data_IF_618278949074
#
_entry.id   IF_618278949074
#
_cell.length_a   1.000
_cell.length_b   1.000
_cell.length_c   1.000
_cell.angle_alpha   90.00
_cell.angle_beta   90.00
_cell.angle_gamma   90.00
#
_symmetry.space_group_name_H-M   'P 1'
#
loop_
_entity.id
_entity.type
_entity.pdbx_description
1 polymer ?
#
# COMPACT_ATOMS: atom_id res chain seq x y z
N UNK A 1 5.82 3.45 -8.81
CA UNK A 1 4.39 3.23 -9.78
C UNK A 1 3.34 4.89 -9.63
N UNK A 2 2.56 5.05 -10.90
CA UNK A 2 2.32 5.90 -11.09
C UNK A 2 0.81 5.89 -10.74
N UNK A 3 0.23 6.54 -9.79
CA UNK A 3 -1.54 6.49 -9.82
C UNK A 3 -2.38 6.70 -10.45
N UNK A 4 -2.37 5.75 -11.20
CA UNK A 4 -3.49 6.04 -12.56
C UNK A 4 -4.21 4.48 -12.21
N UNK A 5 -5.17 4.27 -13.59
CA UNK A 5 -6.08 3.49 -13.72
C UNK A 5 -5.21 2.07 -13.80
N UNK A 6 -5.27 0.88 -12.93
CA UNK A 6 -4.90 -0.26 -13.60
C UNK A 6 -5.65 -0.50 -15.02
N UNK A 7 -6.64 -0.63 -15.30
CA UNK A 7 -7.17 -0.89 -16.30
C UNK A 7 -7.21 -0.22 -18.20
N UNK A 8 -6.86 1.18 -18.06
CA UNK A 8 -7.22 1.95 -18.98
C UNK A 8 -5.71 3.18 -19.02
N UNK A 9 -4.92 3.05 -17.75
CA UNK A 9 -3.87 3.72 -17.25
C UNK A 9 -4.42 5.51 -17.28
N UNK A 10 -5.66 5.78 -17.26
CA UNK A 10 -6.18 6.80 -16.79
C UNK A 10 -5.59 7.87 -15.28
N UNK A 11 -5.38 9.32 -15.27
CA UNK A 11 -5.00 9.67 -14.50
C UNK A 11 -6.15 10.45 -13.36
N UNK A 12 -5.80 10.87 -12.37
CA UNK A 12 -7.06 11.73 -11.59
C UNK A 12 -7.89 9.91 -11.03
N UNK A 13 -7.33 9.36 -10.67
CA UNK A 13 -8.31 8.46 -9.87
C UNK A 13 -8.33 8.68 -8.45
N UNK A 14 -7.14 9.19 -8.33
CA UNK A 14 -7.34 9.64 -6.40
C UNK A 14 -8.25 11.22 -6.46
N UNK A 15 -9.23 11.57 -5.55
CA UNK A 15 -9.66 12.01 -5.21
C UNK A 15 -8.57 13.27 -3.98
N UNK A 16 -8.45 12.11 -3.27
CA UNK A 16 -7.18 12.53 -2.53
C UNK A 16 -6.49 11.89 -1.66
N UNK A 17 -5.27 12.13 -0.91
CA UNK A 17 -4.25 11.46 -0.45
C UNK A 17 -4.67 9.72 -0.22
N UNK A 18 -5.35 9.73 0.53
CA UNK A 18 -6.41 8.65 1.21
C UNK A 18 -7.98 8.20 0.32
N UNK A 19 -8.33 9.41 -0.61
CA UNK A 19 -9.64 9.13 -1.00
C UNK A 19 -9.52 8.65 -2.26
N UNK A 20 -9.52 7.39 -2.87
CA UNK A 20 -9.81 6.90 -3.56
C UNK A 20 -11.22 6.93 -4.57
N UNK A 21 -11.43 7.64 -5.56
CA UNK A 21 -12.75 7.50 -6.48
C UNK A 21 -13.23 6.52 -6.60
N UNK A 22 -14.67 5.92 -6.38
CA UNK A 22 -15.57 4.68 -6.17
C UNK A 22 -14.98 4.18 -7.81
N UNK A 23 -15.17 5.27 -8.90
CA UNK A 23 -15.01 4.76 -10.11
C UNK A 23 -13.81 5.85 -10.91
N UNK A 24 -13.33 4.63 -12.19
CA UNK A 24 -12.70 5.61 -13.00
C UNK A 24 -13.20 6.68 -13.69
N UNK A 25 -12.85 8.00 -13.80
CA UNK A 25 -13.38 8.98 -14.37
C UNK A 25 -13.22 8.62 -16.02
N UNK A 26 -12.23 7.87 -16.43
CA UNK A 26 -12.18 7.92 -17.87
C UNK A 26 -12.19 6.39 -18.35
N UNK A 27 -12.44 5.55 -17.55
CA UNK A 27 -13.16 4.37 -18.19
C UNK A 27 -14.03 4.05 -17.30
N UNK A 28 -14.65 4.80 -16.28
CA UNK A 28 -16.15 3.92 -15.57
C UNK A 28 -15.38 2.79 -14.76
N UNK A 29 -14.84 2.32 -14.60
CA UNK A 29 -14.18 1.11 -13.63
C UNK A 29 -14.79 1.20 -12.31
N UNK A 30 -15.15 0.70 -11.67
CA UNK A 30 -15.64 0.60 -10.33
C UNK A 30 -14.75 -0.32 -9.46
N UNK A 31 -13.38 0.63 -8.78
CA UNK A 31 -12.87 0.63 -8.09
C UNK A 31 -12.89 -0.57 -6.46
N UNK A 32 -14.32 -0.07 -5.93
CA UNK A 32 -14.41 -0.49 -5.28
C UNK A 32 -15.61 -1.42 -4.75
N UNK A 33 -15.56 -2.50 -5.29
CA UNK A 33 -16.47 -3.56 -5.65
C UNK A 33 -16.95 -4.38 -4.25
N UNK A 34 -16.70 -4.54 -2.95
CA UNK A 34 -16.97 -5.48 -1.97
C UNK A 34 -16.39 -4.43 -0.60
N UNK A 35 -17.48 -4.48 0.39
CA UNK A 35 -17.05 -4.04 2.12
C UNK A 35 -15.49 -4.94 2.47
N UNK A 36 -14.75 -4.48 2.42
CA UNK A 36 -13.36 -4.92 2.43
C UNK A 36 -12.33 -5.11 1.85
N UNK A 37 -12.59 -4.94 0.19
CA UNK A 37 -11.61 -4.85 -0.89
C UNK A 37 -10.45 -4.56 -0.22
N UNK A 38 -10.42 -3.22 0.83
CA UNK A 38 -9.15 -2.90 1.11
C UNK A 38 -8.80 -3.35 1.71
N UNK A 39 -8.37 -4.58 2.60
CA UNK A 39 -7.97 -5.12 3.47
C UNK A 39 -6.99 -5.91 3.06
N UNK A 40 -6.45 -6.73 2.06
CA UNK A 40 -5.56 -7.06 1.18
C UNK A 40 -4.29 -5.95 0.66
N UNK A 41 -4.90 -4.40 0.49
CA UNK A 41 -3.92 -3.53 0.43
C UNK A 41 -3.59 -3.40 1.90
N UNK A 42 -4.11 -3.47 2.88
CA UNK A 42 -3.51 -3.19 4.47
C UNK A 42 -2.70 -4.49 4.99
N UNK A 43 -3.35 -5.40 4.36
CA UNK A 43 -2.08 -6.42 4.64
C UNK A 43 -0.40 -6.29 4.09
N UNK A 44 -0.28 -6.31 2.56
CA UNK A 44 0.25 -5.72 1.48
C UNK A 44 0.89 -4.59 2.44
N UNK A 45 0.66 -3.39 2.82
CA UNK A 45 1.35 -2.22 3.55
C UNK A 45 1.69 -2.76 4.67
N UNK A 46 1.24 -2.92 5.27
CA UNK A 46 1.83 -3.81 6.93
C UNK A 46 2.87 -4.87 6.53
N UNK A 47 2.96 -5.69 6.03
CA UNK A 47 3.84 -6.43 5.63
C UNK A 47 5.08 -5.79 4.94
N UNK A 48 5.28 -4.72 4.05
CA UNK A 48 6.00 -3.99 3.86
C UNK A 48 6.82 -3.36 4.74
N UNK A 49 5.78 -2.87 5.45
CA UNK A 49 6.65 -2.02 6.82
C UNK A 49 7.50 -2.65 7.77
N UNK A 50 6.98 -3.58 7.71
CA UNK A 50 7.37 -4.59 8.88
C UNK A 50 8.32 -5.39 8.63
N UNK A 51 8.88 -5.35 7.29
CA UNK A 51 9.53 -6.63 6.81
C UNK A 51 11.07 -5.52 6.91
N UNK A 52 10.78 -4.02 6.32
CA UNK A 52 11.27 -2.85 6.54
C UNK A 52 11.74 -2.65 7.96
N UNK A 53 11.49 -2.27 8.92
CA UNK A 53 11.29 -2.29 10.46
C UNK A 53 12.11 -3.88 10.66
N UNK A 54 12.07 -4.96 10.36
CA UNK A 54 13.28 -6.03 10.75
C UNK A 54 14.27 -5.80 10.39
N UNK A 55 14.73 -5.63 8.76
CA UNK A 55 15.83 -5.36 8.57
C UNK A 55 16.66 -3.85 9.23
N UNK A 56 16.00 -3.05 9.53
CA UNK A 56 16.79 -1.86 10.25
C UNK A 56 16.93 -1.96 11.75
N UNK A 57 16.45 -3.00 11.85
CA UNK A 57 16.26 -3.50 13.44
C UNK A 57 17.60 -4.28 13.43
N UNK A 58 18.14 -5.48 12.52
CA UNK A 58 18.91 -6.18 11.64
C UNK A 58 20.23 -5.12 11.74
N UNK A 59 20.24 -4.37 10.92
CA UNK A 59 21.01 -3.15 10.59
C UNK A 59 21.76 -2.74 12.03
N UNK A 60 21.13 -2.42 12.87
CA UNK A 60 21.39 -1.59 14.34
C UNK A 60 21.88 -2.45 15.36
N UNK A 61 21.28 -3.41 15.66
CA UNK A 61 21.66 -4.48 16.71
C UNK A 61 22.42 -5.21 16.23
N UNK A 62 22.96 -6.08 15.58
CA UNK A 62 24.05 -6.91 14.93
C UNK A 62 25.41 -6.12 15.20
N UNK A 63 25.69 -4.89 14.57
CA UNK A 63 27.22 -4.20 15.05
C UNK A 63 27.57 -3.46 16.40
N UNK A 64 26.02 -3.33 16.77
CA UNK A 64 25.76 -2.49 18.32
C UNK A 64 25.72 -3.47 19.65
N UNK A 65 25.62 -4.57 19.69
CA UNK A 65 25.90 -5.76 20.73
C UNK A 65 27.02 -6.19 21.25
N UNK A 66 26.90 -5.76 22.37
CA UNK A 66 25.91 -5.77 23.51
C UNK A 66 25.54 -4.21 23.95
N UNK A 67 26.03 -3.23 23.45
CA UNK A 67 25.92 -2.15 24.08
C UNK A 67 24.93 -1.67 23.20
N UNK A 68 23.31 -1.95 23.04
CA UNK A 68 22.46 -1.62 21.91
C UNK A 68 21.87 -0.18 22.16
N UNK A 69 21.85 0.84 21.03
CA UNK A 69 21.30 1.87 21.42
C UNK A 69 19.38 1.97 21.09
N UNK A 70 18.71 1.80 22.40
CA UNK A 70 17.55 1.16 22.75
C UNK A 70 16.75 2.69 22.51
N UNK A 71 17.08 4.03 22.66
CA UNK A 71 16.58 5.26 22.32
C UNK A 71 16.38 5.37 20.50
N UNK A 72 17.89 5.01 20.06
CA UNK A 72 17.79 5.16 18.74
C UNK A 72 16.62 4.39 17.64
N UNK A 73 16.77 2.86 18.00
CA UNK A 73 15.81 1.91 17.83
C UNK A 73 14.50 2.32 18.15
N UNK A 74 14.33 2.48 19.14
CA UNK A 74 12.71 3.35 19.27
C UNK A 74 12.51 4.65 19.15
N UNK A 75 13.06 5.61 18.43
CA UNK A 75 12.79 6.52 17.18
C UNK A 75 12.59 6.31 16.20
N UNK A 76 13.67 5.21 15.73
CA UNK A 76 13.62 4.80 14.25
C UNK A 76 12.23 4.45 14.04
N UNK A 77 12.07 3.05 14.60
CA UNK A 77 10.42 2.46 15.02
C UNK A 77 8.99 2.93 14.88
N UNK A 78 9.46 4.06 15.89
CA UNK A 78 8.14 5.08 15.50
C UNK A 78 7.73 6.24 14.71
N UNK A 79 8.90 6.20 13.93
CA UNK A 79 9.39 7.08 12.87
C UNK A 79 9.00 6.30 11.56
N UNK A 80 9.20 5.10 11.44
CA UNK A 80 8.92 3.92 10.36
C UNK A 80 7.57 3.19 10.09
N UNK A 81 6.93 2.83 11.43
CA UNK A 81 6.35 2.39 11.42
C UNK A 81 4.49 3.49 11.49
N UNK A 82 5.22 4.59 12.03
CA UNK A 82 4.04 5.88 12.20
C UNK A 82 3.98 6.07 10.60
N UNK A 83 5.18 6.84 9.79
CA UNK A 83 4.86 7.16 8.70
C UNK A 83 4.88 6.67 7.65
N UNK A 84 5.61 5.60 7.38
CA UNK A 84 5.79 4.33 6.45
C UNK A 84 4.67 4.34 5.92
N UNK A 85 3.48 3.56 6.73
CA UNK A 85 2.13 2.86 6.24
C UNK A 85 1.73 4.18 5.97
N UNK A 86 1.62 4.93 6.64
CA UNK A 86 0.63 6.63 6.13
C UNK A 86 1.07 6.65 4.36
N UNK A 87 2.35 7.03 4.47
CA UNK A 87 3.14 6.97 3.05
C UNK A 87 2.61 6.11 2.17
N UNK A 88 2.82 5.26 2.53
CA UNK A 88 2.78 3.62 1.54
C UNK A 88 1.41 3.76 0.78
N UNK A 89 0.19 4.02 1.92
CA UNK A 89 -0.54 3.56 1.61
C UNK A 89 -1.34 3.64 -0.05
N UNK A 90 -1.28 4.23 -0.56
CA UNK A 90 -1.81 5.17 -1.53
C UNK A 90 -0.89 4.48 -2.90
N UNK A 91 0.32 3.82 -2.76
CA UNK A 91 1.10 2.22 -3.17
C UNK A 91 0.79 1.15 -3.15
N UNK A 92 0.40 1.19 -1.84
CA UNK A 92 -0.39 -0.10 -1.67
C UNK A 92 -1.35 -0.32 -2.36
N UNK A 93 -2.54 0.34 -2.06
CA UNK A 93 -3.97 0.75 -2.97
C UNK A 93 -3.60 -0.01 -4.31
N UNK A 94 -2.57 0.98 -4.70
CA UNK A 94 -2.87 0.78 -6.47
C UNK A 94 -1.73 -0.59 -7.00
N UNK A 95 -0.75 -1.11 -5.86
CA UNK A 95 -0.53 -2.45 -6.41
C UNK A 95 -1.74 -3.41 -5.84
N UNK A 96 -2.47 -3.29 -4.90
CA UNK A 96 -3.37 -4.37 -4.84
C UNK A 96 -4.49 -4.21 -5.94
N UNK A 97 -4.89 -3.13 -7.01
CA UNK A 97 -5.59 -3.07 -7.80
C UNK A 97 -4.85 -4.06 -9.27
N UNK A 98 -3.93 -3.90 -9.25
CA UNK A 98 -3.17 -3.94 -10.32
C UNK A 98 -3.05 -6.02 -10.07
N UNK A 99 -2.80 -6.34 -8.98
CA UNK A 99 -2.58 -7.42 -8.32
C UNK A 99 -3.86 -8.25 -8.43
N UNK A 100 -4.85 -7.81 -8.26
CA UNK A 100 -6.61 -8.33 -8.71
C UNK A 100 -6.59 -8.83 -9.75
N UNK A 101 -6.58 -6.82 -10.65
CA UNK A 101 -6.66 -7.39 -12.14
C UNK A 101 -6.22 -8.05 -12.63
N UNK A 102 -5.17 -8.73 -12.39
CA UNK A 102 -4.17 -10.00 -12.20
C UNK A 102 -4.45 -11.17 -12.14
N UNK A 103 -5.57 -11.46 -11.24
CA UNK A 103 -5.94 -13.05 -10.40
C UNK A 103 -6.91 -13.01 -10.49
N UNK A 104 -7.64 -11.99 -10.59
CA UNK A 104 -9.32 -12.02 -10.81
C UNK A 104 -9.59 -10.96 -12.17
N UNK A 105 -9.22 -11.57 -13.51
CA UNK A 105 -9.49 -11.23 -14.96
C UNK A 105 -10.71 -11.77 -15.02
N UNK A 106 -12.09 -11.13 -14.78
CA UNK A 106 -13.73 -11.77 -14.75
C UNK A 106 -14.22 -10.78 -15.74
N UNK A 107 -14.00 -11.35 -17.29
CA UNK A 107 -14.99 -10.21 -18.44
C UNK A 107 -16.45 -9.78 -18.03
N UNK A 108 -17.51 -10.78 -16.99
CA UNK A 108 -18.41 -10.15 -16.49
C UNK A 108 -18.29 -9.42 -15.79
N UNK A 109 -17.76 -8.17 -15.33
CA UNK A 109 -17.55 -7.43 -14.51
C UNK A 109 -17.62 -6.31 -15.27
N UNK A 110 -18.23 -6.34 -16.82
CA UNK A 110 -18.52 -4.79 -17.18
C UNK A 110 -19.93 -4.55 -17.58
N UNK A 111 -20.75 -5.57 -17.07
CA UNK A 111 -22.41 -5.11 -17.12
C UNK A 111 -22.97 -3.94 -16.09
N UNK A 112 -23.29 -3.04 -17.00
CA UNK A 112 -23.85 -1.66 -16.07
C UNK A 112 -24.53 -1.60 -14.76
#
# INVERSE_FOLDING_TARGET
MRKRCPRCGGSGIFAGYFRLRERCPTCGHRFEREQGYWTGAMIVNIAVCELWFVVLFGLIVLPTFPDVPWRLLLAVGLLTNGLLPVVFYPWSKTFWMALELLFHWDPEDDDP
#
